data_IF_866311129313
#
_entry.id   IF_866311129313
#
_cell.length_a   1.000
_cell.length_b   1.000
_cell.length_c   1.000
_cell.angle_alpha   90.00
_cell.angle_beta   90.00
_cell.angle_gamma   90.00
#
_symmetry.space_group_name_H-M   'P 1'
#
loop_
_entity.id
_entity.type
_entity.pdbx_description
1 polymer ?
#
# COMPACT_ATOMS: atom_id res chain seq x y z
N UNK A 1 10.58 67.68 52.54
CA UNK A 1 10.72 67.73 50.98
C UNK A 1 11.89 66.53 50.46
N UNK A 2 11.76 65.26 49.99
CA UNK A 2 12.36 64.56 48.95
C UNK A 2 11.66 62.92 49.01
N UNK A 3 10.88 62.52 48.30
CA UNK A 3 10.77 60.65 47.90
C UNK A 3 11.94 60.70 47.10
N UNK A 4 11.99 59.21 47.96
CA UNK A 4 12.43 57.75 47.18
C UNK A 4 12.52 56.38 47.76
N UNK A 5 12.09 55.26 47.54
CA UNK A 5 11.85 55.18 46.25
C UNK A 5 11.87 53.35 46.56
N UNK A 6 10.84 52.67 46.67
CA UNK A 6 10.71 51.33 46.71
C UNK A 6 11.10 50.39 45.56
N UNK A 7 11.94 49.27 45.50
CA UNK A 7 12.89 48.94 44.63
C UNK A 7 12.01 47.17 44.60
N UNK A 8 10.83 47.23 43.80
CA UNK A 8 10.80 45.45 44.10
C UNK A 8 11.47 44.51 42.87
N UNK A 9 12.22 43.92 43.08
CA UNK A 9 12.31 42.86 42.25
C UNK A 9 11.53 41.78 41.74
N UNK A 10 10.93 42.58 40.08
CA UNK A 10 10.46 41.40 39.10
C UNK A 10 11.31 40.31 38.89
N UNK A 11 11.40 39.20 39.50
CA UNK A 11 11.92 38.01 38.26
C UNK A 11 11.24 37.69 37.11
N UNK A 12 12.02 37.83 36.02
CA UNK A 12 11.54 37.35 34.73
C UNK A 12 11.48 36.03 34.53
N UNK A 13 10.77 35.42 34.54
CA UNK A 13 10.91 33.81 33.89
C UNK A 13 10.28 33.96 32.59
N UNK A 14 11.24 33.80 31.58
CA UNK A 14 11.34 33.45 30.16
C UNK A 14 11.30 31.87 30.14
N UNK A 15 9.64 31.75 29.70
CA UNK A 15 9.64 30.80 29.48
C UNK A 15 9.99 30.21 27.66
N UNK A 16 11.07 29.58 27.93
CA UNK A 16 11.96 28.87 26.67
C UNK A 16 10.87 27.89 26.36
N UNK A 17 10.01 28.38 24.71
CA UNK A 17 9.12 27.43 24.49
C UNK A 17 10.04 26.06 23.85
N UNK A 18 10.42 25.33 24.30
CA UNK A 18 10.84 24.24 23.48
C UNK A 18 9.97 23.82 22.23
N UNK A 19 9.76 24.18 20.96
CA UNK A 19 9.68 23.40 20.10
C UNK A 19 10.30 22.16 19.64
N UNK A 20 9.12 20.94 19.93
CA UNK A 20 10.19 19.51 20.02
C UNK A 20 10.51 19.80 18.37
N UNK A 21 11.90 19.38 18.43
CA UNK A 21 12.70 19.33 17.31
C UNK A 21 12.19 17.87 16.74
N UNK A 22 11.47 17.34 16.06
CA UNK A 22 10.28 16.37 15.36
C UNK A 22 12.44 15.72 14.58
N UNK A 23 12.79 14.08 15.46
CA UNK A 23 13.86 13.53 15.22
C UNK A 23 13.80 13.76 13.86
N UNK A 24 15.39 12.89 13.80
CA UNK A 24 15.47 13.41 12.19
C UNK A 24 14.65 12.17 11.82
N UNK A 25 14.21 11.78 10.25
CA UNK A 25 13.25 11.24 9.90
C UNK A 25 14.52 9.60 9.62
N UNK A 26 14.43 8.77 10.00
CA UNK A 26 15.30 7.68 9.68
C UNK A 26 16.11 7.75 8.37
N UNK A 27 17.28 8.07 8.10
CA UNK A 27 17.96 8.01 6.67
C UNK A 27 18.62 6.54 6.61
N UNK A 28 18.73 6.40 5.42
CA UNK A 28 20.31 5.26 4.75
C UNK A 28 21.62 5.62 5.50
N UNK A 29 22.58 5.56 5.95
CA UNK A 29 24.06 5.45 5.76
C UNK A 29 24.44 5.61 4.54
N UNK A 30 23.82 4.79 3.76
CA UNK A 30 24.68 4.91 1.98
C UNK A 30 23.34 4.44 1.24
N UNK A 31 23.27 5.12 0.13
CA UNK A 31 22.45 4.72 -0.71
C UNK A 31 23.33 5.43 -2.25
N UNK A 32 23.16 4.33 -2.93
CA UNK A 32 22.82 4.91 -4.71
C UNK A 32 21.53 4.58 -5.36
N UNK A 33 21.39 5.67 -6.36
CA UNK A 33 20.28 5.73 -7.03
C UNK A 33 20.57 5.99 -8.38
N UNK A 34 20.95 5.06 -9.80
CA UNK A 34 21.26 5.31 -10.88
C UNK A 34 19.98 4.82 -11.92
N UNK A 35 20.43 5.32 -13.07
CA UNK A 35 19.58 5.34 -13.77
C UNK A 35 19.83 3.25 -14.89
N UNK A 36 18.70 2.74 -14.56
CA UNK A 36 18.90 0.92 -14.56
C UNK A 36 19.81 1.16 -16.03
N UNK A 37 20.12 -0.02 -16.70
CA UNK A 37 20.65 -0.23 -17.91
C UNK A 37 20.00 -1.67 -18.37
N UNK A 38 18.76 -2.09 -17.37
CA UNK A 38 18.24 -3.52 -17.74
C UNK A 38 17.82 -3.37 -19.02
N UNK A 39 17.75 -4.34 -19.83
CA UNK A 39 16.61 -4.61 -21.26
C UNK A 39 15.19 -5.03 -20.94
N UNK A 40 14.49 -3.83 -22.07
CA UNK A 40 13.27 -4.23 -22.29
C UNK A 40 12.67 -5.88 -21.76
N UNK A 41 12.32 -6.16 -20.56
CA UNK A 41 12.09 -7.39 -20.03
C UNK A 41 13.26 -7.34 -19.15
N UNK A 42 13.80 -7.40 -18.63
CA UNK A 42 14.70 -7.63 -17.50
C UNK A 42 13.69 -7.66 -16.16
N UNK A 43 14.18 -8.31 -15.23
CA UNK A 43 12.89 -8.63 -13.84
C UNK A 43 12.79 -7.29 -13.14
N UNK A 44 11.79 -6.95 -12.70
CA UNK A 44 11.58 -5.72 -11.53
C UNK A 44 11.46 -6.32 -10.41
N UNK A 45 12.09 -5.62 -9.56
CA UNK A 45 11.75 -5.82 -8.46
C UNK A 45 12.33 -5.31 -7.13
N UNK A 46 11.86 -5.40 -5.51
CA UNK A 46 12.34 -4.54 -4.48
C UNK A 46 12.72 -5.62 -3.48
N UNK A 47 13.74 -6.28 -2.85
CA UNK A 47 13.92 -6.66 -2.09
C UNK A 47 14.58 -6.40 -0.69
N UNK A 48 14.16 -6.72 0.63
CA UNK A 48 14.68 -5.93 1.81
C UNK A 48 15.69 -7.30 2.35
N UNK A 49 16.34 -7.06 2.90
CA UNK A 49 17.37 -7.74 3.95
C UNK A 49 17.45 -6.80 5.50
N UNK A 50 17.75 -7.54 6.31
CA UNK A 50 18.02 -6.72 7.83
C UNK A 50 18.84 -5.68 7.04
N UNK A 51 18.37 -4.45 7.47
CA UNK A 51 19.11 -3.19 7.28
C UNK A 51 19.92 -2.99 5.69
N UNK A 52 18.95 -3.51 4.70
CA UNK A 52 18.86 -3.41 3.21
C UNK A 52 17.72 -3.16 2.42
N UNK A 53 18.01 -2.50 1.72
CA UNK A 53 17.20 -2.40 -0.15
C UNK A 53 18.10 -2.53 -1.10
N UNK A 54 17.53 -3.26 -1.90
CA UNK A 54 17.67 -3.33 -3.65
C UNK A 54 16.79 -3.48 -4.00
N UNK A 55 16.74 -2.68 -5.07
CA UNK A 55 15.40 -2.03 -6.13
C UNK A 55 16.51 -2.12 -7.85
N UNK A 56 15.67 -3.04 -8.24
CA UNK A 56 16.48 -3.40 -9.91
C UNK A 56 15.05 -3.03 -10.70
N UNK A 57 15.73 -2.37 -11.82
CA UNK A 57 14.82 -2.35 -12.74
C UNK A 57 13.33 -1.13 -12.74
N UNK A 58 13.39 -0.88 -11.31
CA UNK A 58 11.80 -0.20 -10.67
C UNK A 58 12.10 1.05 -11.07
N UNK A 59 10.59 1.52 -11.84
CA UNK A 59 10.29 2.91 -11.50
C UNK A 59 10.03 3.77 -10.52
N UNK A 60 10.08 4.88 -10.66
CA UNK A 60 9.69 6.33 -9.59
C UNK A 60 8.43 5.27 -8.75
N UNK A 61 6.92 5.58 -9.20
CA UNK A 61 5.78 4.83 -8.87
C UNK A 61 5.80 3.77 -8.28
N UNK A 62 6.78 3.23 -9.03
CA UNK A 62 6.93 1.77 -7.94
C UNK A 62 7.36 1.92 -7.07
N UNK A 63 8.55 2.56 -6.94
CA UNK A 63 9.31 2.70 -5.52
C UNK A 63 8.42 3.53 -4.43
N UNK A 64 7.51 4.37 -4.82
CA UNK A 64 6.36 5.13 -4.23
C UNK A 64 5.46 3.97 -3.84
N UNK A 65 4.73 3.36 -4.05
CA UNK A 65 3.49 2.45 -4.08
C UNK A 65 4.40 1.51 -2.82
N UNK A 66 5.69 1.22 -3.00
CA UNK A 66 6.06 -0.03 -2.20
C UNK A 66 6.48 0.93 -1.05
N UNK A 67 7.12 1.92 -1.15
CA UNK A 67 7.47 2.73 0.72
C UNK A 67 6.13 3.22 1.69
N UNK A 68 5.14 3.37 0.58
CA UNK A 68 4.07 3.94 1.50
C UNK A 68 2.96 3.02 1.26
N UNK A 69 2.78 1.68 1.00
CA UNK A 69 2.16 0.80 0.75
C UNK A 69 0.83 0.85 0.20
N UNK A 70 0.55 1.73 -0.81
CA UNK A 70 -0.41 1.73 -1.34
C UNK A 70 -0.31 1.37 -2.63
N UNK A 71 -1.57 0.29 -3.36
CA UNK A 71 -1.56 0.09 -4.75
C UNK A 71 -1.95 1.19 -5.74
N UNK A 72 -0.99 0.82 -7.02
CA UNK A 72 -0.62 1.38 -7.97
C UNK A 72 -1.67 2.48 -9.02
N UNK A 73 -2.91 1.98 -8.28
CA UNK A 73 -4.51 2.69 -9.08
C UNK A 73 -4.84 4.22 -7.95
N UNK A 74 -3.93 3.46 -6.56
CA UNK A 74 -4.08 4.77 -5.73
C UNK A 74 -3.00 6.17 -5.68
N UNK A 75 -1.91 5.57 -6.52
CA UNK A 75 -0.35 6.97 -6.45
C UNK A 75 -1.01 7.70 -8.08
N UNK A 76 -1.21 8.60 -7.83
CA UNK A 76 -2.41 9.64 -8.93
C UNK A 76 -0.79 10.68 -9.12
N UNK A 77 -1.41 11.10 -10.36
CA UNK A 77 -0.57 12.71 -11.00
C UNK A 77 0.73 12.47 -11.05
N UNK A 78 1.78 13.26 -11.15
CA UNK A 78 3.22 13.32 -11.09
C UNK A 78 3.71 13.22 -12.54
N UNK A 79 4.74 13.89 -12.89
CA UNK A 79 5.74 13.79 -14.19
C UNK A 79 6.00 12.74 -14.99
N UNK A 80 5.55 12.53 -16.22
CA UNK A 80 5.23 11.28 -16.86
C UNK A 80 6.32 10.22 -17.11
N UNK A 81 7.99 11.07 -16.65
CA UNK A 81 9.03 10.02 -16.87
C UNK A 81 9.23 9.21 -15.45
N UNK A 82 8.44 9.63 -13.91
CA UNK A 82 8.05 8.61 -13.31
C UNK A 82 7.54 6.93 -13.44
N UNK A 83 7.02 6.78 -14.70
CA UNK A 83 6.30 5.59 -15.14
C UNK A 83 6.91 5.25 -16.49
N UNK A 84 8.21 5.80 -16.24
CA UNK A 84 8.73 5.07 -17.71
C UNK A 84 10.25 5.05 -17.50
N UNK A 85 10.57 6.34 -16.53
CA UNK A 85 12.44 6.32 -16.78
C UNK A 85 12.61 5.00 -15.28
N UNK A 86 13.78 4.03 -15.26
CA UNK A 86 13.83 3.05 -14.85
C UNK A 86 15.35 3.33 -14.21
N UNK A 87 15.16 2.84 -12.22
CA UNK A 87 16.06 2.92 -11.68
C UNK A 87 16.73 1.70 -11.05
N UNK A 88 17.76 1.54 -10.29
CA UNK A 88 18.83 0.66 -9.40
C UNK A 88 18.81 1.81 -8.55
N UNK A 89 18.26 1.03 -7.45
CA UNK A 89 18.69 1.65 -6.06
C UNK A 89 19.27 -0.10 -4.96
N UNK A 90 20.26 0.75 -4.50
CA UNK A 90 20.88 -0.19 -3.00
C UNK A 90 21.34 0.57 -2.18
N UNK A 91 20.45 0.73 -0.90
CA UNK A 91 20.63 1.46 0.21
C UNK A 91 20.68 0.48 1.26
N UNK A 92 21.57 1.33 2.52
CA UNK A 92 22.36 0.43 3.64
C UNK A 92 22.06 1.00 4.66
N UNK A 93 21.55 0.97 5.73
CA UNK A 93 21.12 1.12 7.05
C UNK A 93 22.55 1.06 7.84
N UNK A 94 22.87 1.84 9.01
CA UNK A 94 23.70 1.99 9.77
C UNK A 94 23.78 1.00 10.86
N UNK A 95 22.93 0.18 11.37
CA UNK A 95 22.93 -1.03 11.95
C UNK A 95 21.33 -2.16 10.98
N UNK A 96 20.87 -2.90 12.13
CA UNK A 96 20.28 -3.57 12.02
C UNK A 96 18.63 -2.72 11.54
N UNK A 97 17.84 -3.22 10.51
CA UNK A 97 16.48 -2.39 10.43
C UNK A 97 15.80 -3.65 9.77
N UNK A 98 14.55 -3.72 10.61
CA UNK A 98 12.91 -4.33 9.94
C UNK A 98 12.42 -3.42 9.09
N UNK A 99 12.02 -4.30 7.75
CA UNK A 99 11.25 -3.99 7.04
C UNK A 99 10.33 -3.06 7.18
N UNK A 100 9.43 -2.64 8.20
CA UNK A 100 8.79 -1.08 8.60
C UNK A 100 10.02 -0.01 8.38
N UNK A 101 10.87 0.01 9.25
CA UNK A 101 11.74 1.19 9.31
C UNK A 101 12.30 1.53 8.15
N UNK A 102 13.15 0.35 7.21
CA UNK A 102 12.96 0.10 6.54
C UNK A 102 12.33 0.90 4.65
N UNK A 103 11.10 0.83 5.18
CA UNK A 103 10.16 1.62 4.26
C UNK A 103 10.16 3.04 4.32
N UNK A 104 10.06 3.25 5.98
CA UNK A 104 10.38 4.56 6.37
C UNK A 104 11.50 5.38 5.49
N UNK A 105 12.56 4.41 5.65
CA UNK A 105 14.36 5.00 5.15
C UNK A 105 13.59 5.31 4.04
N UNK A 106 13.37 4.67 3.23
CA UNK A 106 12.94 4.65 1.31
C UNK A 106 11.98 5.84 1.54
N UNK A 107 10.83 5.77 1.75
CA UNK A 107 10.44 7.43 2.16
C UNK A 107 10.82 8.72 2.03
N UNK A 108 12.40 8.66 3.17
CA UNK A 108 13.24 9.51 2.97
C UNK A 108 13.98 9.73 1.81
N UNK A 109 14.34 8.75 1.82
CA UNK A 109 15.44 9.07 0.34
C UNK A 109 14.56 8.99 -1.12
N UNK A 110 13.49 8.95 -1.10
CA UNK A 110 12.81 9.29 -2.30
C UNK A 110 12.51 10.66 -2.04
N UNK A 111 11.71 11.46 -0.95
CA UNK A 111 11.99 12.73 -0.87
C UNK A 111 13.07 13.84 -1.42
N UNK A 112 14.66 12.84 -0.69
CA UNK A 112 15.45 13.75 -0.93
C UNK A 112 16.18 13.69 -2.13
N UNK A 113 16.02 12.67 -2.54
CA UNK A 113 16.30 12.49 -3.92
C UNK A 113 16.19 12.83 -5.38
N UNK A 114 14.71 12.42 -5.35
CA UNK A 114 13.54 12.63 -6.33
C UNK A 114 12.94 14.10 -5.97
N UNK A 115 13.36 14.84 -4.99
CA UNK A 115 12.41 16.27 -4.63
C UNK A 115 11.13 15.65 -4.69
N UNK A 116 10.70 14.21 -4.30
CA UNK A 116 9.44 14.13 -4.19
C UNK A 116 8.43 15.09 -3.27
N UNK A 117 7.23 15.82 -3.88
CA UNK A 117 6.17 16.17 -3.16
C UNK A 117 5.12 15.61 -3.67
N UNK A 118 4.23 15.47 -2.36
CA UNK A 118 3.33 15.06 -2.90
C UNK A 118 1.67 14.96 -1.68
N UNK A 119 0.78 15.04 -2.08
CA UNK A 119 -0.37 15.31 -0.60
C UNK A 119 -1.55 13.97 -0.85
N UNK A 120 -1.95 13.49 0.53
CA UNK A 120 -3.31 12.73 0.67
C UNK A 120 -4.75 13.59 0.25
N UNK A 121 -5.56 12.59 -0.83
CA UNK A 121 -6.65 13.14 -0.67
C UNK A 121 -7.93 12.18 -0.96
N UNK A 122 -9.03 11.84 -0.98
CA UNK A 122 -9.92 11.24 -0.47
C UNK A 122 -10.50 11.83 -1.65
N UNK A 123 -10.92 10.80 -2.76
CA UNK A 123 -11.60 10.97 -4.24
C UNK A 123 -12.75 9.83 -4.51
N UNK A 124 -13.62 9.94 -5.09
CA UNK A 124 -14.59 8.72 -5.45
C UNK A 124 -13.94 7.92 -7.14
N UNK A 125 -13.46 6.55 -6.61
CA UNK A 125 -12.82 6.08 -7.77
C UNK A 125 -13.82 4.92 -8.01
N UNK A 126 -14.00 4.38 -9.53
CA UNK A 126 -14.43 3.32 -9.68
C UNK A 126 -13.62 2.07 -9.32
N UNK A 127 -14.87 1.56 -8.81
CA UNK A 127 -14.45 0.35 -8.11
C UNK A 127 -15.45 -0.75 -7.33
N UNK A 128 -14.95 -1.52 -6.27
CA UNK A 128 -15.67 -2.41 -5.60
C UNK A 128 -16.01 -1.79 -4.07
N UNK A 129 -17.26 -1.61 -3.85
CA UNK A 129 -17.99 -1.98 -2.12
C UNK A 129 -17.72 -3.29 -1.58
N UNK A 130 -17.14 -3.65 -1.02
CA UNK A 130 -17.11 -4.50 0.30
C UNK A 130 -18.07 -4.73 0.87
N UNK A 131 -19.29 -5.70 0.66
CA UNK A 131 -20.69 -5.41 1.46
C UNK A 131 -20.65 -6.84 2.50
N UNK A 132 -22.00 -7.17 2.93
CA UNK A 132 -21.95 -8.17 3.37
C UNK A 132 -22.94 -8.65 2.62
N UNK A 133 -23.16 -9.96 2.55
CA UNK A 133 -24.05 -10.45 1.18
C UNK A 133 -25.60 -11.34 2.08
N UNK A 134 -26.27 -11.67 1.71
CA UNK A 134 -27.66 -12.45 2.10
C UNK A 134 -27.30 -13.08 3.17
N UNK A 135 -26.54 -13.99 2.96
CA UNK A 135 -26.60 -15.26 3.83
C UNK A 135 -25.42 -14.48 5.38
N UNK A 136 -25.25 -13.13 5.58
CA UNK A 136 -24.36 -13.08 6.61
C UNK A 136 -23.07 -13.35 6.35
N UNK A 137 -22.42 -12.63 7.54
CA UNK A 137 -20.56 -12.86 7.49
C UNK A 137 -20.71 -14.23 7.72
N UNK A 138 -19.21 -15.01 7.79
CA UNK A 138 -19.32 -16.61 7.68
C UNK A 138 -17.56 -16.62 8.28
N UNK A 139 -17.07 -15.20 8.46
CA UNK A 139 -16.06 -15.49 9.00
C UNK A 139 -15.94 -15.46 10.60
N UNK A 140 -14.90 -16.07 10.59
CA UNK A 140 -14.92 -16.46 12.39
C UNK A 140 -14.01 -14.68 12.95
N UNK A 141 -14.47 -14.10 13.95
CA UNK A 141 -14.10 -13.20 14.51
C UNK A 141 -13.22 -13.90 15.45
N UNK A 142 -11.31 -13.18 15.39
CA UNK A 142 -10.65 -13.56 15.97
C UNK A 142 -10.61 -12.80 17.73
N UNK A 143 -9.34 -13.25 18.88
CA UNK A 143 -10.01 -13.51 20.01
C UNK A 143 -8.58 -12.25 19.98
N UNK A 144 -8.64 -11.33 20.88
CA UNK A 144 -8.26 -9.97 21.31
C UNK A 144 -7.00 -10.11 21.46
N UNK A 145 -6.29 -11.76 21.42
CA UNK A 145 -4.73 -11.65 22.15
C UNK A 145 -4.40 -12.80 20.17
N UNK A 146 -4.94 -12.80 19.61
CA UNK A 146 -4.43 -13.58 18.25
C UNK A 146 -3.58 -12.56 17.82
N UNK A 147 -2.04 -13.04 17.52
CA UNK A 147 -1.16 -12.73 16.76
C UNK A 147 -1.70 -12.21 15.20
N UNK A 148 -1.72 -10.76 14.82
CA UNK A 148 -1.80 -10.46 12.99
C UNK A 148 -1.25 -10.93 12.16
N UNK A 149 -1.21 -11.80 11.26
CA UNK A 149 -0.62 -12.37 10.32
C UNK A 149 -1.60 -12.66 9.07
N UNK A 150 -1.05 -11.67 7.87
CA UNK A 150 -1.75 -12.12 6.34
C UNK A 150 -0.45 -12.88 5.59
N UNK A 151 -1.12 -13.74 4.81
CA UNK A 151 -0.76 -14.03 3.75
C UNK A 151 -1.29 -14.72 2.98
N UNK A 152 -1.33 -13.60 1.64
CA UNK A 152 -2.11 -13.20 0.90
C UNK A 152 -0.68 -13.69 -0.71
N UNK A 153 -1.44 -14.65 -1.47
CA UNK A 153 -0.96 -15.60 -2.82
C UNK A 153 -1.87 -15.47 -3.78
N UNK A 154 -1.55 -15.94 -4.65
CA UNK A 154 -1.94 -15.78 -6.10
C UNK A 154 -3.12 -16.75 -6.08
N UNK A 155 -4.34 -16.33 -6.20
CA UNK A 155 -5.43 -17.89 -6.03
C UNK A 155 -6.20 -17.31 -3.88
N UNK A 156 -5.43 -16.92 -3.33
CA UNK A 156 -6.07 -16.63 -1.96
C UNK A 156 -5.19 -15.63 -0.91
N UNK A 157 -6.30 -15.88 0.40
CA UNK A 157 -6.08 -14.38 1.33
C UNK A 157 -6.02 -16.03 2.33
N UNK A 158 -5.14 -16.10 3.15
CA UNK A 158 -4.63 -16.28 4.97
C UNK A 158 -4.54 -15.43 5.70
N UNK A 159 -5.52 -14.66 6.47
CA UNK A 159 -5.48 -13.95 7.65
C UNK A 159 -5.95 -14.57 8.90
N UNK A 160 -5.41 -13.87 9.60
CA UNK A 160 -5.57 -14.12 11.52
C UNK A 160 -5.94 -13.07 11.95
N UNK A 161 -6.59 -12.18 12.47
CA UNK A 161 -7.14 -11.11 13.54
C UNK A 161 -7.00 -9.74 11.79
N UNK A 162 -7.40 -10.02 10.91
CA UNK A 162 -8.18 -9.26 9.96
C UNK A 162 -9.46 -8.39 9.71
N UNK A 163 -9.34 -6.34 9.69
CA UNK A 163 -10.23 -6.36 9.58
C UNK A 163 -11.07 -6.36 8.50
N UNK A 164 -12.34 -5.76 8.84
CA UNK A 164 -12.86 -5.77 6.78
C UNK A 164 -12.42 -4.95 5.88
N UNK A 165 -11.69 -3.62 6.54
CA UNK A 165 -10.64 -2.67 6.40
C UNK A 165 -9.59 -3.13 5.25
N UNK A 166 -8.70 -4.20 5.99
CA UNK A 166 -7.48 -4.62 5.98
C UNK A 166 -8.27 -5.73 4.73
N UNK A 167 -9.24 -6.58 4.61
CA UNK A 167 -9.43 -7.55 3.76
C UNK A 167 -9.91 -6.62 2.61
N UNK A 168 -10.57 -5.65 2.33
CA UNK A 168 -10.75 -4.53 1.23
C UNK A 168 -9.37 -4.16 0.61
N UNK A 169 -8.18 -4.31 1.55
CA UNK A 169 -6.81 -3.21 1.08
C UNK A 169 -6.28 -4.96 -0.01
N UNK A 170 -6.30 -5.99 0.64
CA UNK A 170 -5.74 -7.11 0.04
C UNK A 170 -6.93 -7.15 -1.36
N UNK A 171 -7.66 -7.32 -1.83
CA UNK A 171 -8.71 -7.35 -2.35
C UNK A 171 -8.56 -6.64 -3.47
N UNK A 172 -8.27 -5.44 -3.27
CA UNK A 172 -7.78 -4.26 -4.38
C UNK A 172 -6.57 -4.62 -5.21
N UNK A 173 -5.51 -5.00 -4.05
CA UNK A 173 -4.76 -5.30 -4.69
C UNK A 173 -4.32 -6.87 -5.85
N UNK A 174 -5.31 -7.41 -5.02
CA UNK A 174 -5.43 -8.65 -5.98
C UNK A 174 -6.60 -8.38 -7.49
N UNK A 175 -7.51 -7.40 -7.24
CA UNK A 175 -8.40 -6.76 -8.54
C UNK A 175 -7.33 -5.91 -9.39
N UNK A 176 -6.67 -5.58 -8.75
CA UNK A 176 -5.96 -4.32 -9.44
C UNK A 176 -7.01 -3.46 -9.73
N UNK A 177 -8.18 -3.01 -8.55
CA UNK A 177 -8.75 -2.30 -8.63
C UNK A 177 -9.32 -1.52 -7.20
N UNK A 178 -9.88 -0.27 -6.99
CA UNK A 178 -10.12 0.25 -5.97
C UNK A 178 -11.05 -0.85 -5.08
N UNK A 179 -10.97 -1.09 -3.62
CA UNK A 179 -12.11 -1.72 -3.03
C UNK A 179 -12.05 -0.86 -1.35
N UNK A 180 -13.95 -0.67 -1.00
CA UNK A 180 -13.78 -0.13 0.00
C UNK A 180 -14.45 -0.89 0.81
N UNK A 181 -14.58 -0.54 2.33
CA UNK A 181 -15.02 -1.42 3.32
C UNK A 181 -16.73 -0.73 3.36
N UNK A 182 -17.55 -1.27 2.87
CA UNK A 182 -19.15 -1.11 3.04
C UNK A 182 -19.90 -2.19 4.29
N UNK A 183 -18.79 -3.17 4.85
CA UNK A 183 -20.02 -4.05 5.63
C UNK A 183 -20.49 -3.09 7.16
N UNK A 184 -20.22 -2.76 7.45
CA UNK A 184 -20.43 -1.59 8.51
C UNK A 184 -20.04 -2.92 9.86
N UNK A 185 -19.48 -3.80 9.30
CA UNK A 185 -18.93 -4.85 10.68
C UNK A 185 -17.68 -4.57 11.48
N UNK A 186 -17.40 -4.46 12.78
CA UNK A 186 -16.40 -3.93 13.43
C UNK A 186 -15.76 -5.25 14.21
N UNK A 187 -14.16 -5.09 14.00
CA UNK A 187 -13.78 -5.86 14.58
C UNK A 187 -12.45 -6.60 13.71
N UNK A 188 -12.15 -8.31 14.07
CA UNK A 188 -11.01 -8.86 13.59
C UNK A 188 -11.54 -10.18 13.01
N UNK A 189 -11.25 -10.82 12.20
CA UNK A 189 -11.56 -11.94 11.98
C UNK A 189 -10.55 -12.65 11.39
N UNK A 190 -10.76 -13.97 11.30
CA UNK A 190 -10.44 -14.99 10.68
C UNK A 190 -10.24 -15.33 9.46
N UNK A 191 -9.93 -15.14 8.51
CA UNK A 191 -10.17 -14.94 6.82
C UNK A 191 -9.06 -16.37 6.12
N UNK A 192 -10.22 -16.95 5.87
CA UNK A 192 -9.35 -18.09 5.04
C UNK A 192 -10.44 -17.89 3.09
N UNK A 193 -9.53 -17.19 1.97
CA UNK A 193 -10.19 -17.66 0.69
C UNK A 193 -9.74 -17.82 -0.02
N UNK A 194 -10.05 -18.75 -0.75
CA UNK A 194 -9.27 -19.45 -1.95
C UNK A 194 -10.24 -19.23 -3.33
N UNK A 195 -9.98 -19.04 -4.26
CA UNK A 195 -9.87 -18.63 -5.60
C UNK A 195 -9.11 -19.18 -6.73
N UNK A 196 -9.85 -19.80 -8.40
CA UNK A 196 -9.22 -19.89 -9.30
C UNK A 196 -8.39 -17.99 -9.84
N UNK A 197 -7.31 -18.07 -9.96
CA UNK A 197 -6.82 -16.46 -10.83
C UNK A 197 -7.60 -16.43 -12.22
N UNK A 198 -7.51 -15.21 -12.68
CA UNK A 198 -8.08 -14.88 -13.89
C UNK A 198 -7.25 -15.28 -15.56
N UNK A 199 -5.90 -15.52 -14.77
CA UNK A 199 -4.75 -15.79 -16.39
C UNK A 199 -5.36 -17.55 -16.26
N UNK A 200 -5.69 -18.38 -15.60
CA UNK A 200 -6.12 -19.63 -15.70
C UNK A 200 -7.37 -19.52 -16.01
N UNK A 201 -8.12 -18.83 -16.11
CA UNK A 201 -9.64 -18.64 -16.58
C UNK A 201 -9.84 -18.02 -18.02
N UNK A 202 -10.34 -19.37 -18.84
CA UNK A 202 -10.03 -19.27 -20.45
C UNK A 202 -10.76 -17.81 -20.78
N UNK A 203 -10.61 -16.87 -21.14
CA UNK A 203 -10.73 -15.95 -21.86
C UNK A 203 -12.94 -16.01 -21.95
N UNK A 204 -13.93 -15.57 -21.78
CA UNK A 204 -15.02 -15.90 -22.00
C UNK A 204 -14.99 -15.79 -23.78
N UNK A 205 -15.66 -16.60 -24.41
CA UNK A 205 -15.69 -16.07 -25.95
C UNK A 205 -16.90 -14.87 -25.97
N UNK A 206 -16.51 -14.22 -26.53
CA UNK A 206 -17.17 -12.83 -27.15
C UNK A 206 -18.42 -13.22 -28.18
N UNK A 207 -19.65 -13.24 -27.70
CA UNK A 207 -20.70 -13.58 -28.02
C UNK A 207 -20.97 -15.24 -28.48
N UNK A 208 -22.63 -15.41 -28.90
CA UNK A 208 -23.43 -16.11 -29.71
C UNK A 208 -23.30 -17.81 -29.63
N UNK A 209 -24.53 -18.22 -29.16
CA UNK A 209 -24.68 -19.38 -28.81
C UNK A 209 -24.28 -20.08 -29.59
N UNK A 210 -23.44 -21.89 -29.18
CA UNK A 210 -23.96 -22.97 -30.06
C UNK A 210 -23.62 -24.10 -28.94
N UNK A 211 -24.29 -25.32 -28.30
CA UNK A 211 -24.04 -26.15 -28.04
C UNK A 211 -23.23 -27.39 -28.31
N UNK A 212 -21.88 -27.96 -28.11
CA UNK A 212 -21.26 -28.60 -28.84
C UNK A 212 -20.02 -28.69 -28.38
N UNK A 213 -19.54 -29.27 -27.14
CA UNK A 213 -18.11 -30.38 -26.97
C UNK A 213 -16.93 -29.75 -27.10
N UNK A 214 -16.08 -29.79 -25.92
CA UNK A 214 -14.52 -30.22 -26.33
C UNK A 214 -14.14 -29.15 -25.54
N UNK A 215 -13.86 -28.69 -24.17
CA UNK A 215 -12.87 -28.35 -23.57
C UNK A 215 -11.96 -29.65 -22.73
N UNK A 216 -10.77 -29.82 -22.40
CA UNK A 216 -9.97 -30.50 -21.90
C UNK A 216 -10.12 -29.78 -20.47
N UNK A 217 -10.01 -30.64 -19.51
CA UNK A 217 -10.19 -30.16 -18.20
C UNK A 217 -8.74 -29.77 -17.45
N UNK A 218 -9.26 -28.24 -16.87
CA UNK A 218 -8.53 -27.04 -15.87
C UNK A 218 -8.96 -26.21 -15.76
N UNK A 219 -8.87 -26.13 -14.40
CA UNK A 219 -9.21 -24.74 -13.66
C UNK A 219 -10.79 -24.42 -12.97
N UNK A 220 -11.48 -26.19 -12.58
CA UNK A 220 -13.00 -25.79 -12.17
C UNK A 220 -13.16 -25.33 -11.24
N UNK A 221 -12.54 -23.89 -10.04
CA UNK A 221 -12.41 -23.51 -8.97
C UNK A 221 -13.47 -21.94 -9.16
N UNK A 222 -13.96 -21.85 -8.06
CA UNK A 222 -14.78 -20.37 -8.20
C UNK A 222 -13.85 -19.11 -8.17
N UNK A 223 -14.50 -18.18 -9.15
CA UNK A 223 -14.03 -16.99 -9.25
C UNK A 223 -13.81 -16.04 -7.99
N UNK A 224 -12.89 -14.97 -7.18
CA UNK A 224 -13.17 -14.44 -6.63
C UNK A 224 -14.32 -13.86 -5.97
N UNK A 225 -15.28 -13.34 -6.55
CA UNK A 225 -16.67 -13.03 -6.75
C UNK A 225 -17.86 -14.11 -5.88
N UNK A 226 -17.36 -15.40 -6.63
CA UNK A 226 -18.05 -16.40 -5.80
C UNK A 226 -17.26 -16.78 -4.52
N UNK A 227 -15.95 -17.23 -4.52
CA UNK A 227 -15.54 -17.52 -3.27
C UNK A 227 -15.74 -16.68 -2.19
N UNK A 228 -15.83 -15.19 -2.24
CA UNK A 228 -16.37 -14.37 -0.56
C UNK A 228 -17.94 -14.10 -1.11
N UNK A 229 -18.57 -14.87 -1.45
CA UNK A 229 -20.01 -15.08 -1.21
C UNK A 229 -20.21 -16.16 -1.05
N UNK A 230 -19.45 -17.50 -0.80
CA UNK A 230 -19.69 -19.12 -0.74
C UNK A 230 -19.01 -19.14 0.42
N UNK A 231 -17.91 -18.84 0.89
CA UNK A 231 -16.90 -18.95 1.53
C UNK A 231 -16.91 -17.75 2.75
N UNK A 232 -17.16 -16.44 2.90
CA UNK A 232 -17.43 -15.44 3.53
C UNK A 232 -18.81 -15.02 3.73
N UNK A 233 -19.23 -15.01 2.76
CA UNK A 233 -20.81 -14.00 2.83
C UNK A 233 -20.61 -12.91 2.22
N UNK A 234 -19.52 -13.15 1.77
CA UNK A 234 -19.08 -10.81 1.70
C UNK A 234 -19.65 -10.57 0.02
N UNK A 235 -20.00 -9.86 -0.40
CA UNK A 235 -19.92 -9.73 -1.94
C UNK A 235 -19.07 -8.28 -2.48
N UNK A 236 -18.44 -8.22 -3.34
CA UNK A 236 -18.43 -6.86 -4.25
C UNK A 236 -19.34 -6.44 -5.42
N UNK A 237 -19.38 -4.99 -4.92
CA UNK A 237 -20.58 -4.20 -5.39
C UNK A 237 -20.29 -2.91 -6.49
N UNK A 238 -19.87 -2.95 -8.01
CA UNK A 238 -19.56 -2.24 -8.59
C UNK A 238 -20.06 -0.55 -8.35
N UNK A 239 -19.23 0.24 -7.55
CA UNK A 239 -19.68 1.65 -7.13
C UNK A 239 -18.70 2.71 -7.15
N UNK A 240 -18.84 3.89 -7.41
CA UNK A 240 -17.63 4.71 -6.81
C UNK A 240 -17.44 4.52 -5.43
N UNK A 241 -16.23 4.64 -4.74
CA UNK A 241 -15.93 4.25 -3.96
C UNK A 241 -15.05 5.69 -3.56
N UNK A 242 -15.22 5.53 -2.18
CA UNK A 242 -14.23 6.81 -1.56
C UNK A 242 -12.88 6.36 -1.63
N UNK A 243 -11.61 6.86 -1.91
CA UNK A 243 -10.62 6.00 -2.14
C UNK A 243 -9.70 6.91 -1.54
N UNK A 244 -8.56 7.01 -0.74
CA UNK A 244 -7.68 7.68 -0.26
C UNK A 244 -6.88 7.71 -1.28
N UNK A 245 -5.82 8.47 -1.94
CA UNK A 245 -4.88 8.39 -3.01
C UNK A 245 -4.18 9.26 -2.59
N UNK A 246 -2.57 8.90 -3.33
CA UNK A 246 -1.58 9.64 -2.86
C UNK A 246 -1.06 10.48 -4.33
N UNK A 247 -1.68 11.72 -4.07
CA UNK A 247 -1.29 12.87 -5.47
C UNK A 247 -0.01 12.93 -5.01
N UNK A 248 0.84 12.78 -6.24
CA UNK A 248 2.52 13.14 -6.66
C UNK A 248 2.08 14.82 -7.14
N UNK A 249 2.52 15.64 -6.83
CA UNK A 249 2.92 17.22 -6.89
C UNK A 249 3.72 17.46 -7.89
N UNK A 250 5.09 16.70 -7.29
CA UNK A 250 6.35 16.51 -7.76
C UNK A 250 7.19 15.93 -7.52
N UNK A 251 7.96 15.53 -8.46
CA UNK A 251 8.88 14.84 -8.67
C UNK A 251 10.27 15.41 -9.88
N UNK A 252 11.62 15.79 -9.10
CA UNK A 252 12.80 15.94 -10.21
C UNK A 252 13.03 14.33 -10.52
N UNK A 253 14.06 14.17 -11.45
CA UNK A 253 15.10 13.32 -11.34
C UNK A 253 16.11 12.88 -10.93
N UNK A 254 16.28 12.02 -10.36
CA UNK A 254 17.33 11.67 -9.17
C UNK A 254 18.63 12.48 -9.72
N UNK A 255 19.34 12.95 -8.88
CA UNK A 255 20.48 13.45 -8.88
C UNK A 255 21.60 12.43 -9.25
N UNK A 256 22.59 12.17 -10.03
CA UNK A 256 23.66 11.52 -9.98
C UNK A 256 24.26 11.29 -8.71
N UNK A 257 24.82 10.09 -8.31
CA UNK A 257 25.89 10.11 -7.33
C UNK A 257 26.87 9.16 -7.62
#
# INVERSE_FOLDING_TARGET
MKKRGLLAGGILILAVRAFGQTAPAPTFEVASIKPSKAEPRSISGVTSETGRISARNVTLRRCIRGAYNVPETQVLGGPKWIDDERYDIDAKAAGPAGDHDLMIMLQSLLAERFKLVFHREKRPMSGYALVVGKSGLKAQRSTPEAHSFTHARRGGIDAQACTMANLAQKLSDALHLPVADFTGVEGAFDIKLEWTPEDTQAKPPAGGDKAGTLAPDGAAGPSIFAALQEQLGLKLESRKVPTEVLVIDRADKASEN
#
